data_IF_081993406630
#
_entry.id   IF_081993406630
#
_cell.length_a   1.000
_cell.length_b   1.000
_cell.length_c   1.000
_cell.angle_alpha   90.00
_cell.angle_beta   90.00
_cell.angle_gamma   90.00
#
_symmetry.space_group_name_H-M   'P 1'
#
loop_
_entity.id
_entity.type
_entity.pdbx_description
1 polymer ?
#
# COMPACT_ATOMS: atom_id res chain seq x y z
N UNK A 1 0.76 30.31 5.67
CA UNK A 1 0.87 29.06 5.51
C UNK A 1 1.02 28.30 6.90
N UNK A 2 0.50 27.14 7.87
CA UNK A 2 1.17 26.59 8.49
C UNK A 2 1.66 25.25 8.44
N UNK A 3 2.05 24.81 7.54
CA UNK A 3 2.85 23.64 6.96
C UNK A 3 3.63 23.75 6.49
N UNK A 4 4.61 22.68 7.49
CA UNK A 4 6.27 22.26 7.49
C UNK A 4 6.57 22.01 6.04
N UNK A 5 7.07 22.72 5.03
CA UNK A 5 8.05 22.73 4.42
C UNK A 5 9.14 22.40 4.82
N UNK A 6 9.75 21.20 4.84
CA UNK A 6 11.37 20.70 5.61
C UNK A 6 11.52 19.70 4.55
N UNK A 7 13.08 20.15 4.07
CA UNK A 7 13.60 19.28 3.22
C UNK A 7 14.71 18.67 4.34
N UNK A 8 14.95 19.19 5.74
CA UNK A 8 15.78 18.59 6.53
C UNK A 8 15.61 17.00 7.22
N UNK A 9 15.81 16.12 6.80
CA UNK A 9 16.05 15.21 7.55
C UNK A 9 17.47 14.83 7.75
N UNK A 10 17.64 14.11 9.11
CA UNK A 10 18.77 13.30 8.93
C UNK A 10 19.59 12.23 7.72
N UNK A 11 18.35 11.80 7.24
CA UNK A 11 18.60 11.42 5.69
C UNK A 11 19.01 12.22 4.46
N UNK A 12 19.06 11.55 3.43
CA UNK A 12 19.52 12.22 2.09
C UNK A 12 18.38 12.63 0.98
N UNK A 13 17.56 13.33 0.24
CA UNK A 13 16.83 13.67 -0.75
C UNK A 13 15.73 13.17 -0.57
N UNK A 14 15.44 14.09 1.06
CA UNK A 14 13.81 13.26 0.83
C UNK A 14 13.28 15.05 0.81
N UNK A 15 12.19 14.87 0.40
CA UNK A 15 10.86 15.86 0.16
C UNK A 15 9.83 15.69 1.54
N UNK A 16 9.76 16.56 2.03
CA UNK A 16 8.46 16.25 3.33
C UNK A 16 7.54 17.81 3.11
N UNK A 17 6.06 17.70 2.95
CA UNK A 17 5.27 18.62 3.10
C UNK A 17 3.91 18.54 3.91
N UNK A 18 3.69 18.77 4.88
CA UNK A 18 2.16 18.62 5.76
C UNK A 18 3.14 18.26 7.36
N UNK A 19 1.67 18.18 8.20
CA UNK A 19 1.92 17.97 9.72
C UNK A 19 2.41 16.78 9.79
N UNK A 20 3.53 16.34 10.51
CA UNK A 20 4.37 15.27 11.26
C UNK A 20 4.63 14.26 9.54
N UNK A 21 4.50 15.28 8.66
CA UNK A 21 5.15 13.89 7.33
C UNK A 21 6.21 13.67 7.25
N UNK A 22 6.88 12.50 7.49
CA UNK A 22 8.03 11.73 7.36
C UNK A 22 8.80 12.31 8.61
N UNK A 23 8.58 12.91 10.07
CA UNK A 23 9.16 13.61 11.37
C UNK A 23 10.32 12.48 11.58
N UNK A 24 9.55 11.01 11.36
CA UNK A 24 10.78 9.98 11.94
C UNK A 24 11.88 9.97 11.16
N UNK A 25 12.14 10.53 9.84
CA UNK A 25 13.33 9.86 8.61
C UNK A 25 14.49 10.34 9.35
N UNK A 26 15.27 9.04 9.60
CA UNK A 26 16.43 9.13 10.57
C UNK A 26 18.05 9.41 9.24
N UNK A 27 18.69 8.96 10.00
CA UNK A 27 20.29 8.72 9.23
C UNK A 27 20.11 7.77 8.36
N UNK A 28 20.17 7.52 6.82
CA UNK A 28 19.51 5.88 6.48
C UNK A 28 18.29 6.02 5.31
N UNK A 29 17.56 6.67 5.73
CA UNK A 29 16.50 7.13 4.91
C UNK A 29 16.29 8.21 4.04
N UNK A 30 16.40 7.69 3.04
CA UNK A 30 17.02 8.61 1.40
C UNK A 30 15.61 8.36 0.37
N UNK A 31 15.82 9.71 -0.17
CA UNK A 31 15.16 9.42 -1.44
C UNK A 31 13.73 9.34 -1.20
N UNK A 32 12.94 9.82 -0.03
CA UNK A 32 12.05 9.45 0.06
C UNK A 32 10.89 11.07 -0.14
N UNK A 33 9.66 10.76 -0.84
CA UNK A 33 8.58 11.80 -1.06
C UNK A 33 7.62 11.55 -0.19
N UNK A 34 7.24 12.53 0.53
CA UNK A 34 6.27 12.68 1.60
C UNK A 34 5.84 13.70 1.77
N UNK A 35 3.99 13.66 1.60
CA UNK A 35 3.48 14.74 1.10
C UNK A 35 1.94 14.41 1.72
N UNK A 36 1.92 15.19 2.92
CA UNK A 36 0.12 14.81 3.66
C UNK A 36 0.27 15.18 4.99
N UNK A 37 -0.76 15.31 5.99
CA UNK A 37 -0.88 15.33 7.39
C UNK A 37 -0.19 13.73 7.59
N UNK A 38 0.72 13.00 8.13
CA UNK A 38 0.79 12.36 8.65
C UNK A 38 1.32 10.84 7.83
N UNK A 39 1.77 11.85 6.81
CA UNK A 39 2.09 10.58 5.73
C UNK A 39 3.71 10.11 5.99
N UNK A 40 3.61 8.86 5.48
CA UNK A 40 5.44 8.26 6.14
C UNK A 40 5.89 8.74 7.47
N UNK A 41 4.76 8.79 8.74
CA UNK A 41 5.34 9.08 10.11
C UNK A 41 6.18 8.45 10.56
N UNK A 42 5.99 6.79 10.15
CA UNK A 42 7.04 5.96 11.30
C UNK A 42 8.54 5.80 10.19
N UNK A 43 8.41 6.07 9.00
CA UNK A 43 9.76 6.05 8.51
C UNK A 43 10.91 6.67 8.92
N UNK A 44 12.02 5.66 9.16
CA UNK A 44 12.90 5.76 9.80
C UNK A 44 14.39 5.80 8.80
N UNK A 45 14.59 4.84 8.50
CA UNK A 45 15.54 4.18 7.37
C UNK A 45 15.39 3.66 6.38
N UNK A 46 14.09 3.51 5.84
CA UNK A 46 13.24 3.05 4.44
C UNK A 46 13.68 4.16 3.22
N UNK A 47 13.82 3.65 2.54
CA UNK A 47 14.44 4.72 1.11
C UNK A 47 13.73 4.19 -0.18
N UNK A 48 13.29 5.52 -0.64
CA UNK A 48 12.48 5.39 -1.84
C UNK A 48 11.25 5.11 -1.99
N UNK A 49 10.50 5.95 -0.69
CA UNK A 49 9.42 5.46 -0.42
C UNK A 49 8.19 7.05 -1.26
N UNK A 50 7.25 6.58 -1.99
CA UNK A 50 6.05 7.89 -2.15
C UNK A 50 4.85 7.82 -1.09
N UNK A 51 4.65 8.83 -0.03
CA UNK A 51 3.92 8.76 0.47
C UNK A 51 3.05 10.02 0.59
N UNK A 52 1.91 10.14 -0.51
CA UNK A 52 1.38 11.15 -0.27
C UNK A 52 -0.38 11.02 -0.27
N UNK A 53 -1.23 11.67 0.71
CA UNK A 53 -1.83 12.10 1.46
C UNK A 53 -2.36 11.74 3.05
N UNK A 54 -2.90 12.19 3.73
CA UNK A 54 -3.63 11.92 5.06
C UNK A 54 -2.85 10.39 5.29
N UNK A 55 -2.16 10.10 6.21
CA UNK A 55 -1.65 8.75 6.84
C UNK A 55 -1.33 7.62 5.90
N UNK A 56 -0.86 8.09 4.58
CA UNK A 56 -0.08 6.98 3.52
C UNK A 56 0.80 6.75 4.01
N UNK A 57 1.32 5.44 3.97
CA UNK A 57 2.32 4.89 4.54
C UNK A 57 2.90 5.09 5.83
N UNK A 58 1.84 5.58 7.23
CA UNK A 58 2.31 5.83 8.18
C UNK A 58 2.59 4.82 9.39
N UNK A 59 2.51 3.41 8.91
CA UNK A 59 3.14 2.59 9.68
C UNK A 59 4.41 2.00 9.10
N UNK A 60 5.01 2.23 8.24
CA UNK A 60 6.21 1.35 7.39
C UNK A 60 7.84 2.64 7.81
N UNK A 61 8.29 1.81 8.58
CA UNK A 61 9.29 1.88 9.29
C UNK A 61 10.75 1.95 8.89
N UNK A 62 11.44 0.69 8.27
CA UNK A 62 12.94 0.33 7.79
C UNK A 62 12.76 0.19 6.28
N UNK A 63 11.92 -0.05 5.71
CA UNK A 63 11.60 -0.63 4.51
C UNK A 63 11.41 0.10 3.64
N UNK A 64 11.74 -0.09 2.53
CA UNK A 64 11.07 1.39 0.88
C UNK A 64 10.61 0.24 -0.17
N UNK A 65 10.92 1.50 -1.04
CA UNK A 65 10.76 0.78 -2.20
C UNK A 65 8.87 0.86 -2.47
N UNK A 66 7.90 1.45 -1.46
CA UNK A 66 6.68 1.54 -1.49
C UNK A 66 6.10 3.24 -2.44
N UNK A 67 4.82 2.96 -3.19
CA UNK A 67 4.35 4.30 -3.63
C UNK A 67 3.06 3.96 -3.25
N UNK A 68 2.58 4.82 -2.18
CA UNK A 68 1.43 5.12 -1.34
C UNK A 68 0.71 6.30 -1.67
N UNK A 69 -0.41 6.44 -2.85
CA UNK A 69 -0.89 7.78 -3.31
C UNK A 69 -2.29 7.95 -2.60
N UNK A 70 -2.74 8.35 -1.99
CA UNK A 70 -4.31 8.35 -1.78
C UNK A 70 -4.78 8.53 -0.01
N UNK A 71 -5.77 9.07 0.73
CA UNK A 71 -6.29 8.78 1.84
C UNK A 71 -6.06 7.62 2.31
N UNK A 72 -4.92 7.10 3.42
CA UNK A 72 -4.83 6.49 4.25
C UNK A 72 -4.34 4.97 3.17
N UNK A 73 -3.26 5.14 2.38
CA UNK A 73 -3.37 4.31 0.95
C UNK A 73 -2.07 3.63 1.78
N UNK A 74 -1.81 2.23 1.98
CA UNK A 74 -0.71 1.28 2.67
C UNK A 74 -0.91 1.36 4.20
N UNK A 75 -1.58 2.47 4.41
CA UNK A 75 -1.62 2.76 6.12
C UNK A 75 -1.12 2.00 6.77
N UNK A 76 -1.38 0.58 7.24
CA UNK A 76 -1.03 -0.58 8.30
C UNK A 76 0.46 -1.10 7.70
N UNK A 77 1.30 -1.17 6.66
CA UNK A 77 2.10 -1.71 5.95
C UNK A 77 3.59 -1.64 7.13
N UNK A 78 3.94 -2.60 7.04
CA UNK A 78 5.66 -2.82 7.90
C UNK A 78 5.71 -4.07 7.54
N UNK A 79 6.72 -4.01 6.29
CA UNK A 79 6.67 -5.86 5.72
C UNK A 79 8.01 -6.21 6.15
N UNK A 80 8.69 -5.93 6.88
CA UNK A 80 10.12 -6.30 7.28
C UNK A 80 10.75 -6.84 6.12
N UNK A 81 10.99 -6.24 5.44
CA UNK A 81 11.53 -6.16 3.91
C UNK A 81 10.63 -5.28 3.08
N UNK A 82 11.98 -4.81 2.02
CA UNK A 82 11.26 -4.05 0.78
C UNK A 82 10.27 -4.39 0.31
N UNK A 83 9.20 -3.86 0.22
CA UNK A 83 8.34 -4.54 -0.09
C UNK A 83 7.84 -4.06 -1.77
N UNK A 84 8.33 -2.93 -2.00
CA UNK A 84 7.32 -2.70 -3.52
C UNK A 84 6.08 -3.03 -4.07
N UNK A 85 5.42 -2.43 -2.89
CA UNK A 85 4.03 -2.41 -3.55
C UNK A 85 3.71 -1.34 -4.07
N UNK A 86 2.75 -0.85 -4.85
CA UNK A 86 1.93 0.19 -5.64
C UNK A 86 0.85 0.38 -5.08
N UNK A 87 0.05 1.42 -4.16
CA UNK A 87 -1.39 1.32 -3.87
C UNK A 87 -1.45 2.99 -4.04
N UNK A 88 -2.64 3.12 -5.30
CA UNK A 88 -3.17 4.37 -5.74
C UNK A 88 -4.23 4.19 -5.49
N UNK A 89 -5.19 5.13 -4.81
CA UNK A 89 -6.62 5.49 -4.33
C UNK A 89 -7.32 5.49 -2.84
N UNK A 90 -7.97 5.77 -2.75
CA UNK A 90 -8.47 5.82 -1.05
C UNK A 90 -8.83 4.35 -0.22
N UNK A 91 -7.53 4.14 0.73
CA UNK A 91 -7.24 2.88 1.21
C UNK A 91 -7.32 1.94 0.12
N UNK A 92 -6.69 2.11 -0.49
CA UNK A 92 -5.84 1.22 -1.08
C UNK A 92 -4.92 0.21 -0.64
N UNK A 93 -4.65 -0.59 -0.34
CA UNK A 93 -4.16 -1.74 0.72
C UNK A 93 -4.08 -1.53 1.97
N UNK A 94 -5.39 -0.85 2.52
CA UNK A 94 -5.34 -0.25 3.95
C UNK A 94 -4.77 -1.35 4.99
N UNK A 95 -5.21 -2.76 5.23
CA UNK A 95 -4.76 -3.38 5.90
C UNK A 95 -3.69 -4.42 5.60
N UNK A 96 -2.77 -4.07 4.63
CA UNK A 96 -1.83 -4.78 4.57
C UNK A 96 -0.65 -4.75 5.76
N UNK A 97 -0.11 -5.46 5.89
CA UNK A 97 0.78 -5.26 7.10
C UNK A 97 2.28 -5.93 6.62
N UNK A 98 2.22 -7.56 5.45
CA UNK A 98 3.88 -7.66 5.57
C UNK A 98 3.51 -8.56 3.60
N UNK A 99 3.01 -7.96 3.21
CA UNK A 99 2.33 -8.54 1.82
C UNK A 99 3.48 -7.11 1.21
N UNK A 100 3.63 -8.20 0.07
CA UNK A 100 4.92 -7.34 -0.75
C UNK A 100 4.77 -8.06 -2.14
N UNK A 101 5.03 -6.96 -3.20
CA UNK A 101 5.31 -6.83 -4.77
C UNK A 101 3.34 -6.64 -4.78
N UNK A 102 2.43 -6.26 -4.57
CA UNK A 102 1.16 -5.72 -5.13
C UNK A 102 1.10 -4.51 -6.03
N UNK A 103 0.33 -4.76 -7.01
CA UNK A 103 -0.17 -3.32 -7.53
C UNK A 103 -1.40 -2.51 -7.10
N UNK A 104 -2.02 -2.50 -6.42
CA UNK A 104 -3.52 -1.92 -6.03
C UNK A 104 -3.98 -0.52 -7.03
N UNK A 105 -4.38 -0.55 -7.58
CA UNK A 105 -5.05 0.74 -8.05
C UNK A 105 -6.48 0.62 -7.95
N UNK A 106 -7.14 1.94 -7.34
CA UNK A 106 -8.30 2.05 -7.18
C UNK A 106 -9.17 2.21 -5.91
N UNK A 107 -10.36 2.51 -5.46
CA UNK A 107 -10.92 2.96 -3.83
C UNK A 107 -10.98 1.68 -3.46
N UNK A 108 -10.34 1.31 -2.30
CA UNK A 108 -10.62 -0.13 -1.36
C UNK A 108 -9.82 -1.43 -2.37
N UNK A 109 -9.43 -1.00 -3.44
CA UNK A 109 -8.42 -1.95 -3.98
C UNK A 109 -7.85 -2.58 -3.23
N UNK A 110 -7.64 -3.83 -3.13
CA UNK A 110 -6.94 -4.58 -1.83
C UNK A 110 -6.98 -4.80 -0.32
N UNK A 111 -8.20 -3.84 -0.38
CA UNK A 111 -7.89 -2.95 0.73
C UNK A 111 -7.64 -4.33 2.53
N UNK A 112 -8.05 -5.29 2.65
CA UNK A 112 -8.21 -5.98 3.61
C UNK A 112 -7.16 -7.33 3.13
N UNK A 113 -5.67 -6.80 2.40
CA UNK A 113 -4.69 -7.67 1.85
C UNK A 113 -4.16 -7.55 2.99
N UNK A 114 -3.73 -8.30 4.20
CA UNK A 114 -2.74 -8.70 5.37
C UNK A 114 -1.39 -9.09 4.87
N UNK A 115 -1.42 -10.56 4.21
CA UNK A 115 -0.13 -10.92 3.79
C UNK A 115 0.06 -11.03 2.34
N UNK A 116 -0.87 -11.22 1.77
CA UNK A 116 -1.47 -11.92 0.12
C UNK A 116 -0.71 -10.71 -0.99
N UNK A 117 0.84 -11.41 -1.50
CA UNK A 117 1.90 -11.00 -2.27
C UNK A 117 1.25 -11.12 -4.04
N UNK A 118 2.47 -10.70 -4.45
CA UNK A 118 2.13 -10.27 -5.93
C UNK A 118 0.71 -10.22 -6.57
N UNK A 119 -0.08 -9.74 -5.68
CA UNK A 119 -1.53 -9.41 -6.92
C UNK A 119 -1.06 -8.34 -7.23
N UNK A 120 -2.00 -8.13 -8.62
CA UNK A 120 -2.49 -6.75 -9.29
C UNK A 120 -4.82 -6.96 -9.18
N UNK A 121 -4.40 -5.51 -8.80
CA UNK A 121 -6.24 -5.04 -7.89
C UNK A 121 -6.22 -3.77 -9.25
N UNK A 122 -6.89 -3.80 -10.31
CA UNK A 122 -6.84 -2.41 -11.07
C UNK A 122 -8.24 -2.26 -10.81
N UNK A 123 -8.99 -1.22 -10.16
CA UNK A 123 -10.46 -1.10 -10.08
C UNK A 123 -11.22 -0.79 -8.57
N UNK A 124 -12.07 -0.10 -8.26
CA UNK A 124 -12.60 0.02 -7.26
C UNK A 124 -13.14 -0.98 -6.86
N UNK A 125 -12.67 -1.79 -5.49
CA UNK A 125 -12.93 -2.98 -4.76
C UNK A 125 -12.21 -3.83 -5.03
N UNK A 126 -11.36 -4.34 -6.18
CA UNK A 126 -10.65 -5.28 -6.74
C UNK A 126 -10.32 -5.95 -5.72
N UNK A 127 -10.34 -7.11 -5.67
CA UNK A 127 -9.02 -7.95 -4.16
C UNK A 127 -9.93 -7.54 -2.95
N UNK A 128 -11.23 -6.74 -2.70
CA UNK A 128 -11.09 -6.27 -1.50
C UNK A 128 -11.47 -6.75 -0.21
N UNK A 129 -11.91 -8.31 -0.59
CA UNK A 129 -11.83 -8.91 0.92
C UNK A 129 -10.72 -9.94 1.29
N UNK A 130 -9.52 -10.55 0.55
CA UNK A 130 -8.96 -11.78 0.19
C UNK A 130 -7.82 -11.07 1.52
N UNK A 131 -7.69 -11.87 2.31
CA UNK A 131 -6.36 -11.25 3.66
C UNK A 131 -4.86 -12.04 2.69
N UNK A 132 -4.91 -13.47 1.93
CA UNK A 132 -3.77 -14.00 2.32
C UNK A 132 -3.54 -14.58 0.71
N UNK A 133 -3.90 -14.37 -0.35
CA UNK A 133 -4.25 -15.44 -1.52
C UNK A 133 -2.68 -14.32 -2.65
N UNK A 134 -2.29 -15.25 -3.15
CA UNK A 134 -1.08 -14.95 -4.04
C UNK A 134 -1.68 -14.77 -5.11
N UNK A 135 -1.18 -14.13 -6.28
CA UNK A 135 -0.82 -14.14 -7.75
C UNK A 135 -2.00 -14.02 -8.33
N UNK A 136 -2.93 -13.49 -7.57
CA UNK A 136 -4.07 -13.04 -8.13
C UNK A 136 -4.00 -11.82 -9.69
N UNK A 137 -5.19 -12.28 -10.12
CA UNK A 137 -4.83 -10.74 -11.13
C UNK A 137 -6.42 -10.30 -11.06
N UNK A 138 -7.40 -9.00 -10.63
CA UNK A 138 -8.02 -8.86 -10.48
C UNK A 138 -8.10 -7.28 -11.61
N UNK A 139 -8.87 -7.57 -12.78
CA UNK A 139 -9.09 -6.04 -13.21
C UNK A 139 -10.52 -5.63 -13.61
N UNK A 140 -10.84 -4.73 -12.98
CA UNK A 140 -12.33 -4.10 -13.20
C UNK A 140 -13.00 -3.90 -11.97
N UNK A 141 -14.04 -2.99 -11.64
CA UNK A 141 -14.57 -2.73 -10.59
C UNK A 141 -14.85 -3.82 -10.03
N UNK A 142 -14.82 -4.06 -8.28
CA UNK A 142 -15.35 -5.42 -7.60
C UNK A 142 -15.37 -7.06 -8.28
N UNK A 143 -13.78 -6.88 -9.36
CA UNK A 143 -13.08 -8.21 -9.75
C UNK A 143 -12.68 -8.97 -8.67
N UNK A 144 -12.87 -10.10 -8.36
CA UNK A 144 -12.33 -11.10 -7.17
C UNK A 144 -12.60 -10.28 -6.33
N UNK A 145 -14.11 -9.85 -5.64
CA UNK A 145 -14.47 -9.26 -4.74
C UNK A 145 -14.34 -9.98 -3.54
N UNK A 146 -14.79 -10.68 -3.66
CA UNK A 146 -15.13 -11.92 -2.19
C UNK A 146 -14.33 -13.13 -2.37
N UNK A 147 -12.93 -12.96 -3.23
CA UNK A 147 -11.33 -14.26 -2.63
C UNK A 147 -11.71 -14.14 -1.31
N UNK A 148 -11.39 -14.51 -0.34
CA UNK A 148 -10.61 -14.50 1.00
C UNK A 148 -10.12 -16.25 0.99
N UNK A 149 -8.69 -15.90 1.61
CA UNK A 149 -7.74 -17.00 2.04
C UNK A 149 -7.86 -17.34 3.17
N UNK A 150 -7.99 -17.45 4.39
CA UNK A 150 -7.81 -18.02 5.88
C UNK A 150 -5.60 -17.84 6.08
N UNK A 151 -5.57 -18.65 4.91
CA UNK A 151 -3.82 -18.92 4.71
C UNK A 151 -3.82 -18.41 3.87
N UNK A 152 -2.10 -18.52 3.55
CA UNK A 152 -1.14 -17.85 2.49
C UNK A 152 -1.45 -19.32 1.58
N UNK A 153 -1.80 -18.44 0.90
CA UNK A 153 -2.27 -19.35 -0.40
C UNK A 153 -2.03 -18.73 -2.15
N UNK A 154 -1.36 -19.80 -2.52
CA UNK A 154 -1.26 -19.40 -4.34
C UNK A 154 -2.42 -19.76 -4.76
N UNK A 155 -3.28 -18.66 -5.26
CA UNK A 155 -4.80 -18.48 -5.69
C UNK A 155 -4.52 -18.69 -6.99
N UNK A 156 -3.37 -18.07 -7.52
CA UNK A 156 -3.29 -17.84 -9.14
C UNK A 156 -4.41 -17.61 -10.16
N UNK A 157 -5.88 -17.02 -9.59
CA UNK A 157 -7.08 -16.84 -10.01
C UNK A 157 -6.65 -15.52 -10.75
N UNK A 158 -7.44 -15.11 -12.34
CA UNK A 158 -7.26 -14.04 -12.91
C UNK A 158 -8.83 -13.52 -13.36
N UNK A 159 -9.08 -11.99 -13.10
CA UNK A 159 -10.46 -12.41 -13.69
C UNK A 159 -10.35 -10.56 -14.26
N UNK A 160 -11.23 -10.37 -15.44
CA UNK A 160 -11.26 -9.59 -16.16
C UNK A 160 -12.49 -8.81 -16.49
N UNK A 161 -12.86 -7.57 -15.89
CA UNK A 161 -14.27 -6.92 -15.97
C UNK A 161 -14.85 -6.68 -14.61
N UNK A 162 -16.01 -5.86 -15.25
CA UNK A 162 -16.85 -5.67 -14.29
C UNK A 162 -17.39 -7.05 -13.23
N UNK A 163 -17.48 -6.75 -11.65
CA UNK A 163 -17.73 -7.97 -11.19
C UNK A 163 -17.33 -9.72 -11.83
N UNK A 164 -16.64 -9.52 -12.34
CA UNK A 164 -16.07 -10.60 -12.61
C UNK A 164 -15.07 -11.83 -11.41
N UNK A 165 -15.79 -12.49 -11.43
CA UNK A 165 -15.36 -13.53 -9.96
C UNK A 165 -15.73 -13.12 -9.10
N UNK A 166 -16.91 -11.86 -8.87
CA UNK A 166 -17.43 -12.22 -8.17
C UNK A 166 -17.63 -12.92 -6.44
N UNK A 167 -18.27 -14.10 -7.28
CA UNK A 167 -18.71 -15.15 -6.26
C UNK A 167 -17.28 -16.34 -6.03
N UNK A 168 -16.19 -15.95 -6.40
CA UNK A 168 -14.81 -16.99 -6.18
C UNK A 168 -14.69 -16.63 -4.74
N UNK A 169 -14.43 -17.34 -4.20
CA UNK A 169 -14.12 -16.96 -2.68
C UNK A 169 -12.48 -18.39 -2.05
N UNK A 170 -12.63 -19.26 -2.39
CA UNK A 170 -11.44 -19.93 -2.04
C UNK A 170 -11.59 -20.71 -3.09
N UNK A 171 -11.74 -20.63 -4.54
CA UNK A 171 -11.27 -21.51 -5.36
C UNK A 171 -9.80 -21.25 -5.64
N UNK A 172 -9.08 -22.12 -6.72
CA UNK A 172 -7.55 -22.15 -6.96
C UNK A 172 -7.65 -22.49 -8.42
#
# INVERSE_FOLDING_TARGET
>A
VTGDYSSTTSGTSNLRLGVNAGNSIASGGNYNVVIGDEAGTAITTGDGNIAIGFEALSTEDANGHNTAVGYQALKTLNAGANSRNVAVGYQAGLDMTTAIRNVLMGTFAGANLIAGSNNVAFGEQALTTDRNGHHSTALGHAALANQDFATATDSNNTAVGYNAGLSVTTGV
#
